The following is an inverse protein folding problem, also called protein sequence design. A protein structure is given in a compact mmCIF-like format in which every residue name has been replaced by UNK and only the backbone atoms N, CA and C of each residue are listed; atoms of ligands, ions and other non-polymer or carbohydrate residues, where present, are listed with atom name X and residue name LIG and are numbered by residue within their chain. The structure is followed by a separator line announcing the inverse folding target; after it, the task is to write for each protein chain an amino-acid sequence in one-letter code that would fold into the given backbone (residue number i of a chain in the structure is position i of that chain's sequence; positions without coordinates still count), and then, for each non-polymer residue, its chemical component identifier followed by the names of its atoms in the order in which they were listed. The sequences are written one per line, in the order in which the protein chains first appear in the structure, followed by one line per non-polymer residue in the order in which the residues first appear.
data_IF_448952247132
#
_entry.id   IF_448952247132
#
_cell.length_a   1.000
_cell.length_b   1.000
_cell.length_c   1.000
_cell.angle_alpha   90.00
_cell.angle_beta   90.00
_cell.angle_gamma   90.00
#
_symmetry.space_group_name_H-M   'P 1'
#
loop_
_entity.id
_entity.type
_entity.pdbx_description
1 polymer ?
#
# COMPACT_ATOMS: atom_id res chain seq x y z
N UNK A 1 7.88 -16.29 15.73
CA UNK A 1 7.49 -15.31 15.08
C UNK A 1 6.72 -15.96 14.13
N UNK A 2 7.22 -16.20 12.91
CA UNK A 2 6.56 -16.71 12.08
C UNK A 2 4.81 -17.60 12.37
N UNK A 3 4.96 -17.92 12.76
CA UNK A 3 3.34 -18.99 13.44
C UNK A 3 3.03 -17.25 13.98
N UNK A 4 3.10 -16.72 14.80
CA UNK A 4 2.57 -15.55 15.13
C UNK A 4 2.20 -14.73 14.12
N UNK A 5 3.15 -14.47 13.67
CA UNK A 5 3.20 -13.33 12.00
C UNK A 5 1.15 -14.00 11.23
N UNK A 6 1.64 -15.09 10.87
CA UNK A 6 0.70 -16.20 10.14
C UNK A 6 -0.91 -16.58 10.99
N UNK A 7 -0.28 -16.84 12.54
CA UNK A 7 -1.87 -17.02 13.10
C UNK A 7 -2.50 -16.84 13.85
N UNK A 8 -2.16 -15.60 14.48
CA UNK A 8 -2.61 -15.06 15.22
C UNK A 8 -2.48 -13.25 15.05
N UNK A 9 -1.56 -12.50 14.20
CA UNK A 9 -1.89 -11.33 13.72
C UNK A 9 -2.34 -10.86 12.25
N UNK A 10 -2.21 -12.68 11.77
CA UNK A 10 -2.96 -12.01 10.11
C UNK A 10 -4.90 -12.39 10.70
N UNK A 11 -5.29 -13.33 11.17
CA UNK A 11 -6.63 -13.91 11.76
C UNK A 11 -7.27 -12.49 12.88
N UNK A 12 -6.48 -11.48 12.99
CA UNK A 12 -7.57 -10.32 13.44
C UNK A 12 -7.69 -9.62 12.52
N UNK A 13 -6.96 -9.98 11.00
CA UNK A 13 -8.36 -8.95 9.87
C UNK A 13 -9.10 -9.57 9.45
N UNK A 14 -9.60 -10.48 9.92
CA UNK A 14 -11.00 -11.32 9.50
C UNK A 14 -12.22 -10.53 9.51
N UNK A 15 -12.30 -10.12 10.49
CA UNK A 15 -13.53 -8.93 10.67
C UNK A 15 -13.64 -7.80 10.33
N UNK A 16 -12.39 -7.57 9.54
CA UNK A 16 -11.95 -6.19 8.50
C UNK A 16 -13.04 -5.83 7.36
N UNK A 17 -13.35 -4.74 6.93
CA UNK A 17 -13.74 -4.94 5.40
C UNK A 17 -13.08 -5.38 4.38
N UNK A 18 -13.88 -6.03 3.10
CA UNK A 18 -13.42 -6.91 1.74
C UNK A 18 -12.16 -6.45 1.61
N UNK A 19 -11.82 -5.14 1.68
CA UNK A 19 -10.56 -4.67 1.43
C UNK A 19 -9.28 -4.25 2.11
N UNK A 20 -9.53 -5.21 3.20
CA UNK A 20 -8.37 -5.14 4.09
C UNK A 20 -8.19 -6.22 5.37
N UNK A 21 -9.18 -7.93 4.39
CA UNK A 21 -8.69 -8.93 5.17
C UNK A 21 -7.43 -9.37 5.20
N UNK A 22 -7.61 -10.61 5.58
CA UNK A 22 -6.67 -11.53 5.91
C UNK A 22 -5.95 -11.71 4.28
N UNK A 23 -6.51 -12.14 3.64
CA UNK A 23 -6.03 -12.34 1.92
C UNK A 23 -5.42 -11.16 1.56
N UNK A 24 -5.70 -9.83 1.77
CA UNK A 24 -4.77 -8.53 1.82
C UNK A 24 -3.72 -8.44 2.85
N UNK A 25 -3.23 -8.47 3.80
CA UNK A 25 -2.50 -8.66 4.74
C UNK A 25 -1.40 -9.44 4.28
N UNK A 26 -1.92 -10.84 4.11
CA UNK A 26 -0.51 -11.70 3.33
C UNK A 26 -0.04 -11.51 1.73
N UNK A 27 -1.02 -10.44 0.75
CA UNK A 27 -0.52 -10.17 -0.59
C UNK A 27 0.25 -9.24 -0.04
N UNK A 28 0.46 -8.06 1.02
CA UNK A 28 0.67 -7.27 1.14
C UNK A 28 2.26 -7.55 1.83
N UNK A 29 2.59 -8.52 2.76
CA UNK A 29 3.39 -9.54 3.24
C UNK A 29 4.56 -9.86 1.77
N UNK A 30 3.78 -10.99 0.89
CA UNK A 30 4.50 -11.49 -0.34
C UNK A 30 5.19 -10.23 -1.11
N UNK A 31 4.47 -9.46 -1.54
CA UNK A 31 4.74 -8.10 -2.30
C UNK A 31 5.89 -7.52 -1.45
N UNK A 32 6.19 -7.02 -0.42
CA UNK A 32 6.88 -6.41 0.79
C UNK A 32 8.19 -7.61 0.56
N UNK A 33 8.12 -9.21 0.47
CA UNK A 33 9.21 -10.07 0.70
C UNK A 33 9.82 -10.06 -0.84
N UNK A 34 9.13 -9.82 -1.60
CA UNK A 34 9.50 -9.91 -3.47
C UNK A 34 9.68 -8.93 -3.48
N UNK A 35 9.76 -7.39 -2.96
CA UNK A 35 10.40 -6.21 -3.27
C UNK A 35 11.71 -5.99 -2.51
N UNK A 36 11.85 -7.24 -1.57
CA UNK A 36 13.36 -6.74 -0.54
C UNK A 36 13.87 -7.91 -1.03
N UNK A 37 14.00 -8.76 -1.93
CA UNK A 37 14.29 -10.03 -2.69
C UNK A 37 15.31 -9.65 -4.43
N UNK A 38 14.20 -8.86 -4.34
CA UNK A 38 15.11 -7.90 -5.67
C UNK A 38 15.87 -6.83 -5.77
N UNK A 39 15.67 -6.31 -4.48
CA UNK A 39 16.67 -5.05 -3.88
C UNK A 39 17.92 -5.55 -4.31
N UNK A 40 19.00 -6.82 -4.05
CA UNK A 40 20.33 -6.92 -4.41
C UNK A 40 21.00 -6.70 -5.33
N UNK A 41 19.72 -7.46 -6.81
CA UNK A 41 20.17 -7.57 -8.20
C UNK A 41 20.28 -5.76 -8.48
N UNK A 42 18.88 -5.36 -8.13
CA UNK A 42 18.49 -4.14 -8.72
C UNK A 42 19.71 -3.28 -8.35
N UNK A 43 20.22 -3.02 -6.75
CA UNK A 43 21.05 -2.28 -6.27
C UNK A 43 22.66 -2.88 -7.65
N UNK A 44 23.43 -4.11 -7.81
CA UNK A 44 24.57 -4.49 -8.53
C UNK A 44 24.11 -4.10 -9.39
N UNK A 45 23.32 -3.82 -10.72
CA UNK A 45 23.06 -3.18 -11.71
C UNK A 45 23.25 -1.62 -11.78
N UNK A 46 22.77 -1.66 -10.80
CA UNK A 46 22.87 0.41 -10.63
C UNK A 46 23.95 1.04 -10.41
N UNK A 47 25.02 0.22 -9.27
CA UNK A 47 26.42 0.60 -9.03
C UNK A 47 26.94 0.23 -10.32
N UNK A 48 26.84 -0.79 -10.79
CA UNK A 48 27.78 -1.43 -12.33
C UNK A 48 27.70 0.03 -13.33
N UNK A 49 26.47 0.52 -13.39
CA UNK A 49 26.23 1.60 -14.52
C UNK A 49 26.62 3.04 -13.68
N UNK A 50 27.16 2.92 -12.46
CA UNK A 50 27.86 4.53 -11.42
C UNK A 50 26.47 5.37 -11.23
N UNK A 51 25.35 4.63 -11.07
CA UNK A 51 24.55 5.25 -10.22
C UNK A 51 24.75 5.17 -9.02
N UNK A 52 24.68 6.14 -8.18
CA UNK A 52 24.62 6.35 -6.30
C UNK A 52 23.16 6.35 -6.30
N UNK A 53 23.07 4.50 -5.15
CA UNK A 53 22.46 4.03 -4.62
C UNK A 53 22.40 4.20 -3.36
N UNK A 54 23.50 5.03 -2.91
CA UNK A 54 23.87 4.96 -1.01
C UNK A 54 22.29 5.13 -0.30
N UNK A 55 21.25 5.81 -0.56
CA UNK A 55 20.17 6.28 -0.22
C UNK A 55 19.60 4.49 -0.01
N UNK A 56 19.94 3.76 -0.31
CA UNK A 56 19.10 2.38 -0.86
C UNK A 56 19.74 1.22 -0.29
N UNK A 57 20.89 1.44 -0.03
CA UNK A 57 22.49 0.63 0.11
C UNK A 57 22.30 0.58 1.25
N UNK A 58 21.26 0.07 2.22
CA UNK A 58 21.00 -0.09 3.57
C UNK A 58 21.09 -1.60 3.69
N UNK A 59 21.01 -1.98 5.14
CA UNK A 59 20.85 -3.46 5.51
C UNK A 59 19.52 -3.26 5.98
N UNK A 60 18.47 -4.30 5.48
CA UNK A 60 17.27 -4.77 5.70
C UNK A 60 17.04 -6.35 6.20
N UNK A 61 16.73 -5.67 7.33
CA UNK A 61 16.09 -7.19 8.27
C UNK A 61 14.90 -7.86 7.86
N UNK A 62 14.63 -9.17 7.33
CA UNK A 62 13.23 -10.08 6.93
C UNK A 62 12.43 -10.07 7.92
N UNK A 63 12.81 -10.49 8.97
CA UNK A 63 11.74 -10.36 10.08
C UNK A 63 11.10 -9.23 10.58
N UNK A 64 11.87 -7.68 10.27
CA UNK A 64 11.13 -6.57 10.77
C UNK A 64 10.38 -6.47 9.51
N UNK A 65 10.96 -6.45 8.36
CA UNK A 65 10.13 -6.32 7.17
C UNK A 65 8.42 -7.29 7.25
N UNK A 66 8.62 -8.12 7.52
CA UNK A 66 7.64 -9.27 8.07
C UNK A 66 6.63 -8.96 8.99
N UNK A 67 7.10 -8.28 10.27
CA UNK A 67 6.44 -8.12 11.35
C UNK A 67 5.34 -6.41 10.54
N UNK A 68 6.44 -5.41 10.05
CA UNK A 68 5.57 -4.26 9.61
C UNK A 68 4.92 -4.55 8.77
N UNK A 69 5.02 -5.48 7.35
CA UNK A 69 3.87 -5.29 6.32
C UNK A 69 2.79 -6.18 6.86
N UNK A 70 3.12 -7.66 7.85
CA UNK A 70 1.67 -8.04 8.64
C UNK A 70 1.21 -7.02 10.00
N UNK A 71 1.57 -5.96 10.12
CA UNK A 71 0.72 -5.25 11.30
C UNK A 71 0.43 -3.61 10.66
N UNK A 72 0.63 -3.19 9.67
CA UNK A 72 0.66 -2.00 9.06
C UNK A 72 -1.34 -1.40 9.30
N UNK A 73 -2.19 -2.44 9.43
CA UNK A 73 -3.42 -2.00 9.02
C UNK A 73 -4.49 -2.33 10.64
N UNK A 74 -2.98 -3.26 11.42
CA UNK A 74 -4.20 -3.21 13.06
C UNK A 74 -4.78 -2.36 13.45
N UNK A 75 -4.50 -1.11 12.99
CA UNK A 75 -5.67 -0.05 13.54
C UNK A 75 -6.93 0.17 13.38
N UNK A 76 -7.11 -0.69 12.23
CA UNK A 76 -8.61 -0.64 11.37
C UNK A 76 -9.75 -1.11 12.42
N UNK A 77 -9.01 -2.12 13.75
CA UNK A 77 -10.42 -2.02 14.62
C UNK A 77 -10.44 -0.55 15.20
N UNK A 78 -9.88 0.30 15.51
CA UNK A 78 -10.64 1.33 15.80
C UNK A 78 -10.75 2.39 14.69
N UNK A 79 -11.28 1.61 13.58
CA UNK A 79 -11.82 2.89 12.87
C UNK A 79 -10.75 3.52 11.77
N UNK A 80 -11.57 4.32 10.35
CA UNK A 80 -10.12 4.02 9.03
C UNK A 80 -9.40 5.40 9.21
N UNK A 81 -9.70 6.45 9.87
CA UNK A 81 -9.69 7.82 10.25
C UNK A 81 -8.34 7.54 10.88
N UNK A 82 -7.74 7.22 11.56
CA UNK A 82 -6.26 7.42 12.47
C UNK A 82 -5.46 6.11 12.15
N UNK A 83 -5.86 4.94 11.89
CA UNK A 83 -6.07 3.37 11.70
C UNK A 83 -4.15 3.03 11.73
N UNK A 84 -3.07 3.71 10.61
CA UNK A 84 -2.08 3.77 10.62
C UNK A 84 -1.26 3.84 11.93
N UNK A 85 -2.00 5.34 12.04
CA UNK A 85 -1.23 5.54 13.94
C UNK A 85 -1.52 4.89 14.90
N UNK A 86 -2.67 3.91 14.69
CA UNK A 86 -3.47 3.02 16.20
C UNK A 86 -2.84 1.90 15.63
N UNK A 87 -2.37 1.25 14.41
CA UNK A 87 -1.03 0.27 14.16
C UNK A 87 -0.31 0.58 14.48
N UNK A 88 0.63 2.03 14.92
CA UNK A 88 1.95 1.99 15.55
C UNK A 88 1.38 1.86 17.22
N UNK A 89 0.47 2.43 17.87
CA UNK A 89 0.11 1.90 19.04
C UNK A 89 -0.47 0.53 19.43
N UNK A 90 -0.60 -0.38 18.73
CA UNK A 90 -0.56 -1.89 18.67
C UNK A 90 0.47 -2.39 18.68
N UNK A 91 1.72 -2.34 17.76
CA UNK A 91 2.97 -2.56 17.65
C UNK A 91 3.49 -2.20 18.95
N UNK A 92 3.41 -1.21 19.35
CA UNK A 92 4.32 -0.88 20.48
C UNK A 92 3.98 -1.51 21.94
N UNK A 93 2.37 -1.97 22.01
CA UNK A 93 1.81 -2.54 22.78
C UNK A 93 1.88 -4.18 23.27
N UNK A 94 2.47 -4.37 21.86
CA UNK A 94 2.32 -6.30 21.52
C UNK A 94 3.23 -6.69 22.43
N UNK A 95 3.32 -7.34 23.72
CA UNK A 95 4.32 -7.82 24.19
C UNK A 95 4.92 -8.47 23.53
N UNK A 96 3.80 -9.22 23.19
CA UNK A 96 4.94 -11.09 22.28
C UNK A 96 5.51 -10.38 21.50
N UNK A 97 5.40 -9.42 20.46
CA UNK A 97 6.68 -8.85 19.87
C UNK A 97 8.39 -8.89 20.62
N UNK A 98 8.07 -8.32 22.00
CA UNK A 98 9.14 -8.58 22.54
C UNK A 98 10.40 -9.65 22.31
N UNK A 99 9.29 -10.80 22.04
CA UNK A 99 9.85 -11.78 22.47
C UNK A 99 11.24 -12.08 21.32
N UNK A 100 11.31 -11.45 20.48
CA UNK A 100 11.73 -11.55 19.24
C UNK A 100 12.47 -10.50 18.83
N UNK A 101 11.89 -8.95 19.19
CA UNK A 101 12.40 -7.62 18.96
C UNK A 101 13.22 -6.83 19.96
N UNK A 102 14.00 -6.31 19.69
CA UNK A 102 14.23 -4.93 20.63
C UNK A 102 13.06 -3.56 20.74
N UNK A 103 13.47 -3.36 21.78
CA UNK A 103 12.55 -1.67 21.71
C UNK A 103 12.95 -0.77 20.52
N UNK A 104 14.32 -0.66 20.12
CA UNK A 104 14.34 0.29 18.84
C UNK A 104 13.73 -0.37 17.67
N UNK A 105 13.71 -1.97 17.72
CA UNK A 105 13.25 -2.94 16.13
C UNK A 105 11.96 -2.63 16.33
N UNK A 106 11.28 -3.05 17.31
CA UNK A 106 9.71 -2.50 17.53
C UNK A 106 9.09 -1.24 17.06
N UNK A 107 9.94 -0.34 17.64
CA UNK A 107 9.85 1.17 17.01
C UNK A 107 10.53 1.62 15.55
N UNK A 108 10.90 0.82 14.74
CA UNK A 108 10.86 0.57 13.10
C UNK A 108 9.82 -0.18 12.63
N UNK A 109 9.22 -1.00 13.29
CA UNK A 109 8.00 -1.73 12.72
C UNK A 109 6.72 -1.27 13.02
N UNK A 110 6.66 -0.14 14.04
CA UNK A 110 5.66 0.67 14.65
C UNK A 110 5.97 1.75 13.40
N UNK A 111 6.73 2.64 13.12
CA UNK A 111 6.95 3.63 12.16
C UNK A 111 6.19 3.22 10.93
N UNK A 112 7.16 1.99 10.21
CA UNK A 112 6.76 1.50 8.84
C UNK A 112 5.68 1.27 8.77
N UNK A 113 4.54 0.47 10.27
CA UNK A 113 2.89 1.20 9.95
C UNK A 113 2.44 2.26 9.88
N UNK A 114 2.72 3.33 10.79
CA UNK A 114 2.17 4.85 10.43
C UNK A 114 2.48 5.32 9.20
N UNK A 115 3.47 5.01 8.60
CA UNK A 115 4.31 5.83 7.66
C UNK A 115 3.47 5.11 5.81
N UNK A 116 2.55 4.17 6.03
CA UNK A 116 2.68 3.56 5.34
C UNK A 116 1.34 4.46 4.04
N UNK A 117 0.80 4.90 5.00
CA UNK A 117 -0.43 5.29 4.05
C UNK A 117 -0.20 6.66 2.89
N UNK A 118 -1.02 6.78 1.88
CA UNK A 118 -0.75 6.90 0.47
C UNK A 118 -1.46 8.57 0.50
N UNK A 119 -1.36 8.66 1.23
CA UNK A 119 -2.19 10.34 1.84
C UNK A 119 -1.86 11.25 2.34
N UNK A 120 -0.52 10.11 3.15
CA UNK A 120 0.67 11.02 4.19
C UNK A 120 1.14 12.01 3.61
N UNK A 121 1.35 13.18 4.23
CA UNK A 121 1.91 14.34 3.88
C UNK A 121 3.74 14.17 3.45
N UNK A 122 4.22 13.16 4.59
CA UNK A 122 5.91 12.97 4.57
C UNK A 122 6.29 11.59 4.04
N UNK A 123 7.36 11.67 3.57
CA UNK A 123 8.25 10.39 2.81
C UNK A 123 7.81 9.90 4.32
N UNK A 124 7.94 8.33 3.88
CA UNK A 124 8.38 7.12 4.95
C UNK A 124 9.76 7.45 5.88
N UNK A 125 9.66 7.62 7.13
CA UNK A 125 10.79 7.55 7.85
C UNK A 125 11.78 6.38 7.52
N UNK A 126 11.49 5.24 7.15
CA UNK A 126 12.82 4.09 6.81
C UNK A 126 12.46 3.43 5.38
N UNK A 127 13.25 2.66 5.37
CA UNK A 127 13.40 1.51 4.08
C UNK A 127 12.09 1.03 4.72
N UNK A 128 12.00 0.26 5.62
CA UNK A 128 10.89 -0.54 6.04
C UNK A 128 9.65 -0.12 5.45
N UNK A 129 9.46 1.41 5.82
CA UNK A 129 8.14 2.12 5.72
C UNK A 129 8.17 2.49 4.28
N UNK A 130 8.98 2.89 3.27
CA UNK A 130 8.59 2.76 1.83
C UNK A 130 8.24 1.25 1.18
N UNK A 131 9.44 0.15 1.64
CA UNK A 131 8.61 -1.40 1.26
C UNK A 131 7.77 -1.40 1.73
N UNK A 132 7.06 -1.10 3.17
CA UNK A 132 5.35 -1.12 3.31
C UNK A 132 4.50 -0.32 2.43
N UNK A 133 4.73 0.53 2.01
CA UNK A 133 3.93 1.82 1.63
C UNK A 133 4.02 1.34 0.19
N UNK A 134 5.09 0.77 -0.78
CA UNK A 134 4.85 0.18 -1.63
C UNK A 134 3.84 -0.94 -2.08
N UNK A 135 4.45 -1.63 -1.23
CA UNK A 135 3.71 -3.61 -1.06
C UNK A 135 2.20 -3.13 -1.19
N UNK A 136 1.60 -2.48 -0.45
CA UNK A 136 0.44 -2.06 0.01
C UNK A 136 -0.14 -0.92 -1.33
N UNK A 137 0.87 -0.80 -2.16
CA UNK A 137 -0.05 -0.24 -3.47
C UNK A 137 -0.22 -0.71 -4.50
N UNK A 138 -1.15 -1.93 -4.52
CA UNK A 138 -1.21 -2.58 -5.87
C UNK A 138 -2.01 -1.50 -7.12
N UNK A 139 -1.10 -1.62 -7.88
CA UNK A 139 -1.40 -1.15 -9.06
C UNK A 139 -1.77 -1.84 -9.97
N UNK A 140 -3.40 -1.55 -10.37
CA UNK A 140 -3.80 -2.58 -11.26
C UNK A 140 -5.13 -1.59 -11.48
N UNK A 141 -5.02 -1.14 -12.93
CA UNK A 141 -6.23 0.07 -13.15
C UNK A 141 -7.44 -0.76 -13.49
N UNK A 142 -7.84 -1.82 -13.76
CA UNK A 142 -9.26 -2.25 -13.39
C UNK A 142 -9.72 -2.57 -12.23
N UNK A 143 -9.33 -2.88 -11.30
CA UNK A 143 -8.86 -3.30 -9.94
C UNK A 143 -9.31 -1.60 -8.93
N UNK A 144 -8.58 -0.76 -9.59
CA UNK A 144 -8.54 0.60 -8.83
C UNK A 144 -10.14 1.33 -9.38
N UNK A 145 -10.24 1.43 -10.39
CA UNK A 145 -11.58 1.87 -11.09
C UNK A 145 -12.53 1.15 -10.59
N UNK A 146 -12.82 -0.23 -10.41
CA UNK A 146 -13.87 -0.89 -9.92
C UNK A 146 -13.92 -0.76 -8.39
N UNK A 147 -12.65 -0.83 -7.68
CA UNK A 147 -13.04 -0.19 -6.24
C UNK A 147 -13.54 1.12 -5.82
N UNK A 148 -13.22 2.51 -6.53
CA UNK A 148 -13.06 3.31 -6.94
C UNK A 148 -14.96 3.94 -7.05
N UNK A 149 -15.30 3.01 -7.98
CA UNK A 149 -17.00 2.68 -8.10
C UNK A 149 -17.33 2.36 -7.08
N UNK A 150 -17.63 1.36 -6.48
CA UNK A 150 -18.08 0.55 -5.77
C UNK A 150 -18.11 1.51 -4.31
N UNK A 151 -16.94 2.18 -3.59
CA UNK A 151 -16.86 3.01 -3.28
C UNK A 151 -18.13 4.32 -2.97
N UNK A 152 -18.09 4.78 -4.38
CA UNK A 152 -19.10 5.97 -4.94
C UNK A 152 -20.25 5.38 -4.58
N UNK A 153 -21.07 4.11 -4.90
CA UNK A 153 -21.98 3.63 -4.87
C UNK A 153 -22.29 3.61 -3.66
N UNK A 154 -21.85 3.00 -2.77
CA UNK A 154 -21.71 2.53 -1.07
C UNK A 154 -21.87 4.27 -0.58
N UNK A 155 -21.22 5.06 -0.58
CA UNK A 155 -20.99 6.10 -0.14
C UNK A 155 -21.94 7.43 -0.20
N UNK A 156 -22.48 7.12 -1.87
CA UNK A 156 -23.08 8.46 -2.40
C UNK A 156 -24.29 8.20 -3.18
N UNK A 157 -25.40 6.94 -2.47
CA UNK A 157 -26.50 6.87 -2.75
C UNK A 157 -27.48 7.35 -3.65
N UNK A 158 -27.05 8.73 -3.46
CA UNK A 158 -28.18 9.86 -4.00
C UNK A 158 -27.59 10.20 -5.21
N UNK A 159 -26.03 9.69 -5.95
CA UNK A 159 -25.73 9.80 -7.41
C UNK A 159 -25.99 8.86 -8.43
N UNK A 160 -26.45 9.00 -9.29
CA UNK A 160 -27.10 8.69 -10.63
C UNK A 160 -26.03 7.74 -11.46
N UNK A 161 -26.35 7.05 -12.48
CA UNK A 161 -25.45 6.35 -13.13
C UNK A 161 -23.65 7.58 -13.50
N UNK A 162 -24.32 8.26 -14.50
CA UNK A 162 -23.56 9.24 -14.81
C UNK A 162 -22.42 10.10 -13.72
N UNK A 163 -23.28 10.25 -12.29
CA UNK A 163 -22.79 11.17 -11.27
C UNK A 163 -21.60 9.93 -10.94
N UNK A 164 -21.87 9.07 -10.49
CA UNK A 164 -20.81 7.91 -10.37
C UNK A 164 -19.27 8.20 -11.30
N UNK A 165 -19.78 7.81 -12.23
CA UNK A 165 -18.82 7.92 -13.75
C UNK A 165 -17.89 9.31 -13.77
N UNK A 166 -18.45 10.27 -13.46
CA UNK A 166 -17.62 11.58 -13.17
C UNK A 166 -16.84 11.76 -11.58
N UNK A 167 -17.58 10.75 -10.92
CA UNK A 167 -17.32 11.33 -9.88
C UNK A 167 -15.86 10.04 -9.54
N UNK A 168 -15.53 9.05 -10.17
CA UNK A 168 -14.74 8.22 -10.05
C UNK A 168 -13.71 8.66 -10.91
N UNK A 169 -13.70 9.12 -12.20
CA UNK A 169 -12.73 9.72 -12.82
C UNK A 169 -12.25 11.46 -12.27
N UNK A 170 -12.91 11.89 -11.76
CA UNK A 170 -12.35 13.11 -10.50
C UNK A 170 -11.74 12.42 -9.65
N UNK A 171 -11.80 11.43 -8.88
CA UNK A 171 -11.07 10.48 -7.88
C UNK A 171 -9.95 10.35 -8.40
N UNK A 172 -10.16 9.11 -9.53
CA UNK A 172 -8.87 8.54 -10.67
C UNK A 172 -7.46 9.79 -10.66
N UNK A 173 -7.88 11.32 -11.17
CA UNK A 173 -7.27 12.02 -11.74
C UNK A 173 -6.47 12.72 -10.39
N UNK A 174 -7.46 12.99 -9.50
CA UNK A 174 -6.56 13.55 -8.32
C UNK A 174 -5.55 12.64 -7.98
N UNK A 175 -5.97 11.18 -7.36
CA UNK A 175 -5.16 10.64 -7.02
C UNK A 175 -3.75 9.81 -7.73
N UNK A 176 -4.42 9.02 -8.46
CA UNK A 176 -3.39 8.73 -9.60
C UNK A 176 -3.09 9.66 -11.04
N UNK A 177 -3.62 10.50 -11.42
CA UNK A 177 -3.20 11.77 -12.65
C UNK A 177 -1.46 12.14 -12.02
N UNK A 178 -1.09 12.47 -13.52
CA UNK A 178 0.04 12.31 -13.57
C UNK A 178 0.80 13.76 -12.43
N UNK A 179 -0.33 14.73 -12.04
CA UNK A 179 -0.31 15.41 -10.94
C UNK A 179 -1.02 15.28 -9.68
N UNK A 180 -1.38 13.60 -9.48
CA UNK A 180 -2.04 13.22 -8.15
C UNK A 180 -0.82 13.42 -7.10
N UNK A 181 -1.57 12.91 -6.17
CA UNK A 181 -0.56 12.90 -4.71
C UNK A 181 -0.33 11.44 -4.42
N UNK A 182 -0.45 10.14 -5.36
CA UNK A 182 -0.32 9.13 -4.61
C UNK A 182 1.39 9.26 -5.16
N UNK A 183 2.22 8.83 -4.04
CA UNK A 183 3.45 8.78 -4.04
C UNK A 183 4.31 7.07 -4.25
N UNK A 184 5.11 6.88 -5.16
CA UNK A 184 5.66 5.57 -5.30
C UNK A 184 7.20 5.68 -4.47
N UNK A 185 8.11 4.81 -4.12
CA UNK A 185 8.97 5.06 -2.55
C UNK A 185 9.79 3.89 -3.46
N UNK A 186 9.82 3.27 -3.79
CA UNK A 186 10.72 1.77 -4.88
C UNK A 186 11.05 1.83 -6.30
N UNK A 187 11.72 2.37 -6.33
CA UNK A 187 12.64 2.41 -7.77
C UNK A 187 12.23 1.51 -8.57
N UNK A 188 12.83 -0.02 -7.85
CA UNK A 188 12.86 -1.59 -8.69
C UNK A 188 11.35 -2.46 -8.61
N UNK A 189 9.91 -1.20 -8.25
CA UNK A 189 8.99 -2.06 -7.95
C UNK A 189 8.36 -1.66 -9.74
N UNK A 190 7.53 -2.81 -9.61
CA UNK A 190 6.67 -2.26 -10.86
C UNK A 190 5.87 -1.80 -10.93
N UNK A 191 5.54 -0.76 -9.77
CA UNK A 191 4.27 -0.40 -9.89
C UNK A 191 4.44 1.20 -10.51
N UNK A 192 5.70 1.93 -10.74
CA UNK A 192 5.89 3.21 -11.29
C UNK A 192 5.22 2.93 -13.13
N UNK A 193 5.92 1.57 -13.51
CA UNK A 193 5.33 1.38 -15.13
C UNK A 193 3.77 0.72 -15.19
N UNK A 194 3.03 0.10 -14.17
CA UNK A 194 1.55 0.20 -14.50
C UNK A 194 1.05 1.52 -13.53
N UNK A 195 1.33 2.46 -13.28
CA UNK A 195 0.99 3.65 -12.69
C UNK A 195 1.17 4.75 -14.24
N UNK A 196 2.36 4.57 -15.02
CA UNK A 196 2.35 5.35 -16.17
C UNK A 196 1.14 4.95 -16.99
N UNK A 197 0.97 3.54 -17.21
CA UNK A 197 -0.29 2.89 -18.09
C UNK A 197 -1.45 3.44 -18.02
N UNK A 198 -1.56 3.55 -16.71
CA UNK A 198 -3.40 4.15 -16.35
C UNK A 198 -3.41 5.59 -16.44
N UNK A 199 -2.18 5.96 -15.76
CA UNK A 199 -1.87 7.78 -16.02
C UNK A 199 -1.84 8.24 -17.98
N UNK A 200 -1.99 7.76 -18.79
CA UNK A 200 -2.00 7.89 -20.20
C UNK A 200 -3.47 7.20 -20.00
N UNK A 201 -4.21 6.25 -19.39
CA UNK A 201 -5.47 6.45 -20.03
C UNK A 201 -5.68 7.00 -19.38
N UNK A 202 -5.92 7.61 -17.99
CA UNK A 202 -6.52 9.05 -17.07
C UNK A 202 -5.84 9.88 -18.07
N UNK A 203 -5.27 10.62 -18.82
CA UNK A 203 -5.03 11.74 -19.67
C UNK A 203 -5.58 12.10 -20.55
N UNK A 204 -6.45 10.78 -21.11
CA UNK A 204 -7.37 10.73 -22.30
C UNK A 204 -9.20 11.02 -21.70
N UNK A 205 -9.56 11.87 -22.12
CA UNK A 205 -11.04 12.19 -21.59
C UNK A 205 -11.93 10.99 -21.70
N UNK A 206 -11.57 10.98 -23.05
CA UNK A 206 -12.79 9.77 -24.00
C UNK A 206 -11.96 8.32 -23.46
N UNK A 207 -10.97 7.85 -23.50
CA UNK A 207 -10.32 6.62 -22.78
C UNK A 207 -10.69 6.62 -21.72
N UNK A 208 -10.17 7.54 -20.51
CA UNK A 208 -11.02 7.08 -19.59
C UNK A 208 -12.16 7.32 -19.00
N UNK A 209 -13.05 7.41 -19.99
CA UNK A 209 -14.43 7.82 -19.93
C UNK A 209 -15.35 6.26 -20.19
N UNK A 210 -14.57 5.79 -21.30
CA UNK A 210 -15.12 4.31 -21.25
C UNK A 210 -14.73 3.44 -20.94
N UNK A 211 -13.35 3.83 -20.01
CA UNK A 211 -12.94 2.14 -19.32
C UNK A 211 -13.46 2.41 -18.32
N UNK A 212 -13.82 3.32 -17.51
CA UNK A 212 -15.21 3.81 -16.32
C UNK A 212 -16.21 3.48 -16.72
N UNK A 213 -16.88 4.24 -17.93
CA UNK A 213 -18.26 2.99 -17.61
C UNK A 213 -18.31 1.80 -18.23
N UNK A 214 -17.28 0.68 -19.13
CA UNK A 214 -16.97 0.04 -19.03
C UNK A 214 -16.98 -1.29 -17.85
N UNK A 215 -16.08 -0.54 -16.71
CA UNK A 215 -16.37 -1.60 -15.55
C UNK A 215 -17.55 -1.50 -14.71
N UNK A 216 -18.33 -0.41 -15.00
CA UNK A 216 -19.66 0.38 -13.99
C UNK A 216 -20.64 -0.49 -14.52
N UNK A 217 -20.36 -0.95 -16.07
CA UNK A 217 -21.57 -1.91 -16.79
C UNK A 217 -21.43 -3.59 -15.99
N UNK A 218 -20.22 -3.17 -15.41
CA UNK A 218 -19.65 -5.02 -14.79
C UNK A 218 -20.27 -5.36 -13.68
N UNK A 219 -20.03 -4.15 -12.76
CA UNK A 219 -20.76 -4.02 -11.32
C UNK A 219 -22.69 -4.36 -11.50
#
# INVERSE_FOLDING_TARGET
MVDYIYNDIASRYADFDPAHREDHVLTVISQAMELLDRMPGWLASRKASGVDVSQWDVPVRRDILLAAAACHDLGLINGRENHHMDSGKIIRADMRLCEWFTSEEIETIAQAAEDYRASGKSAPRSIYGMLVAEADRVIDGDTIIRRTLQFGQKHYPELDREGHIIRAIAHLREKYGRGGYLKLWIPWSDNAARLSELQDIIADDAAIYDKVTMIYNQL
#
